data_IF_766745905852
#
_entry.id   IF_766745905852
#
_cell.length_a   1.000
_cell.length_b   1.000
_cell.length_c   1.000
_cell.angle_alpha   90.00
_cell.angle_beta   90.00
_cell.angle_gamma   90.00
#
_symmetry.space_group_name_H-M   'P 1'
#
loop_
_entity.id
_entity.type
_entity.pdbx_description
1 polymer ?
#
# COMPACT_ATOMS: atom_id res chain seq x y z
N UNK A 1 5.11 -8.41 -5.13
CA UNK A 1 5.18 -9.01 -4.00
C UNK A 1 5.97 -10.58 -3.57
N UNK A 2 5.45 -11.57 -4.37
CA UNK A 2 6.15 -12.91 -3.97
C UNK A 2 7.40 -13.11 -3.20
N UNK A 3 8.49 -11.87 -3.87
CA UNK A 3 9.71 -11.82 -3.51
C UNK A 3 9.75 -11.55 -2.41
N UNK A 4 9.01 -9.92 -2.13
CA UNK A 4 9.03 -9.26 -1.06
C UNK A 4 8.44 -10.12 -0.07
N UNK A 5 7.74 -10.34 0.03
CA UNK A 5 6.29 -11.22 1.33
C UNK A 5 6.98 -12.91 1.88
N UNK A 6 8.58 -13.16 0.92
CA UNK A 6 9.12 -14.01 1.54
C UNK A 6 10.13 -13.28 2.54
N UNK A 7 10.59 -12.38 2.49
CA UNK A 7 11.59 -11.56 3.48
C UNK A 7 10.49 -11.09 4.46
N UNK A 8 9.67 -10.39 4.80
CA UNK A 8 8.10 -9.81 5.52
C UNK A 8 7.23 -9.80 5.07
N UNK A 9 6.04 -10.07 5.46
CA UNK A 9 4.72 -9.39 5.40
C UNK A 9 3.84 -8.01 5.22
N UNK A 10 4.94 -7.29 6.12
CA UNK A 10 5.19 -6.01 6.64
C UNK A 10 5.91 -4.85 5.78
N UNK A 11 4.79 -4.44 4.67
CA UNK A 11 5.67 -3.95 3.60
C UNK A 11 4.92 -2.80 3.40
N UNK A 12 5.77 -1.45 3.17
CA UNK A 12 5.55 -0.02 2.73
C UNK A 12 5.49 -0.16 1.35
N UNK A 13 4.69 0.06 0.43
CA UNK A 13 4.98 0.40 -0.85
C UNK A 13 4.78 2.16 -1.21
N UNK A 14 5.64 2.75 -1.99
CA UNK A 14 5.76 4.31 -2.18
C UNK A 14 5.29 4.41 -3.74
N UNK A 15 4.09 4.72 -4.25
CA UNK A 15 3.86 4.95 -5.60
C UNK A 15 3.52 6.12 -5.95
N UNK A 16 3.38 6.36 -7.15
CA UNK A 16 2.73 7.79 -7.85
C UNK A 16 1.41 7.56 -7.45
N UNK A 17 0.66 9.15 -7.69
CA UNK A 17 -0.96 8.84 -7.26
C UNK A 17 -1.74 8.67 -8.48
N UNK A 18 -1.12 7.61 -9.63
CA UNK A 18 -1.67 7.33 -10.50
C UNK A 18 -1.84 5.64 -10.82
N UNK A 19 -1.09 5.14 -9.53
CA UNK A 19 -0.96 3.70 -9.58
C UNK A 19 -2.24 2.95 -9.01
N UNK A 20 -3.05 2.18 -9.82
CA UNK A 20 -4.11 1.60 -9.51
C UNK A 20 -4.47 0.88 -8.21
N UNK A 21 -5.35 1.25 -7.95
CA UNK A 21 -5.96 1.26 -6.50
C UNK A 21 -6.26 -0.49 -6.95
N UNK A 22 -7.15 -0.83 -7.46
CA UNK A 22 -7.41 -2.50 -7.22
C UNK A 22 -6.33 -3.36 -7.69
N UNK A 23 -5.24 -3.27 -8.46
CA UNK A 23 -3.65 -3.27 -8.36
C UNK A 23 -3.15 -3.36 -7.13
N UNK A 24 -3.00 -2.47 -6.27
CA UNK A 24 -2.32 -2.06 -4.90
C UNK A 24 -3.57 -3.11 -3.90
N UNK A 25 -4.77 -3.23 -4.27
CA UNK A 25 -5.50 -4.14 -3.24
C UNK A 25 -5.13 -5.31 -3.54
N UNK A 26 -5.44 -6.09 -4.34
CA UNK A 26 -4.85 -7.45 -5.23
C UNK A 26 -3.47 -7.75 -4.57
N UNK A 27 -2.17 -7.28 -4.65
CA UNK A 27 -1.35 -7.07 -3.83
C UNK A 27 -1.77 -7.42 -2.20
N UNK A 28 -2.39 -7.46 -1.70
CA UNK A 28 -2.87 -7.96 -0.25
C UNK A 28 -2.91 -9.58 -0.36
N UNK A 29 -3.43 -10.13 -1.71
CA UNK A 29 -3.79 -11.33 -1.61
C UNK A 29 -5.05 -11.75 -1.19
N UNK A 30 -5.58 -13.15 -1.58
CA UNK A 30 -6.82 -13.32 -1.18
C UNK A 30 -7.27 -13.01 0.76
N UNK A 31 -8.41 -12.65 1.02
CA UNK A 31 -8.25 -12.17 2.87
C UNK A 31 -7.54 -11.28 3.18
N UNK A 32 -6.80 -10.89 2.32
CA UNK A 32 -5.86 -9.41 2.98
C UNK A 32 -6.14 -8.36 2.68
N UNK A 33 -5.38 -7.17 3.62
CA UNK A 33 -6.14 -5.98 3.59
C UNK A 33 -4.45 -5.13 3.28
N UNK A 34 -5.38 -3.91 2.60
CA UNK A 34 -4.15 -2.33 2.81
C UNK A 34 -4.74 -1.42 2.83
N UNK A 35 -3.67 -0.80 3.76
CA UNK A 35 -4.13 0.90 3.77
C UNK A 35 -3.37 1.38 3.31
N UNK A 36 -4.28 3.01 2.27
CA UNK A 36 -3.53 3.97 1.49
C UNK A 36 -3.46 4.65 2.19
N UNK A 37 -2.48 5.82 2.12
CA UNK A 37 -2.06 6.83 2.53
C UNK A 37 -1.58 7.62 1.46
N UNK A 38 -2.46 8.74 1.43
CA UNK A 38 -2.23 9.45 0.52
C UNK A 38 -1.24 11.07 0.75
N UNK A 39 -0.44 11.06 0.28
CA UNK A 39 0.58 12.16 0.34
C UNK A 39 0.45 13.28 -0.43
N UNK A 40 0.37 14.51 0.22
CA UNK A 40 -0.35 15.82 -0.59
C UNK A 40 1.06 16.62 0.06
N UNK A 41 1.29 17.36 -1.51
CA UNK A 41 2.32 18.70 -1.13
C UNK A 41 2.07 19.79 -1.88
N UNK A 42 1.53 21.17 -1.19
CA UNK A 42 0.72 22.22 -1.37
C UNK A 42 -0.66 21.63 -1.96
N UNK A 43 -1.25 20.90 -1.01
CA UNK A 43 -2.82 20.50 -1.05
C UNK A 43 -3.03 19.85 -2.61
N UNK A 44 -1.60 19.52 -3.21
CA UNK A 44 -1.76 18.62 -4.69
C UNK A 44 -1.93 17.39 -4.21
N UNK A 45 -2.33 15.69 -4.57
CA UNK A 45 -1.65 15.07 -4.47
C UNK A 45 -0.40 14.50 -5.29
N UNK A 46 0.53 13.78 -4.51
CA UNK A 46 1.74 13.70 -5.62
C UNK A 46 1.80 11.92 -5.45
N UNK A 47 1.57 11.35 -3.76
CA UNK A 47 1.76 9.83 -3.84
C UNK A 47 0.79 9.06 -3.33
N UNK A 48 1.13 7.99 -3.45
CA UNK A 48 0.28 7.10 -2.14
C UNK A 48 0.91 5.62 -1.74
N UNK A 49 1.22 5.34 -0.21
CA UNK A 49 2.26 4.48 0.48
C UNK A 49 1.04 3.63 0.75
N UNK A 50 1.38 2.60 0.24
CA UNK A 50 0.25 1.27 0.50
C UNK A 50 1.20 0.20 1.12
N UNK A 51 0.26 0.24 2.51
CA UNK A 51 0.83 -0.30 3.95
C UNK A 51 0.64 -2.35 3.69
N UNK A 52 0.95 -2.64 3.93
CA UNK A 52 0.32 -4.24 4.07
C UNK A 52 1.23 -4.99 5.27
N UNK A 53 -0.06 -5.93 5.82
CA UNK A 53 0.80 -6.58 7.46
C UNK A 53 -0.23 -6.36 8.34
N UNK A 54 0.85 -6.32 9.30
CA UNK A 54 0.30 -5.42 10.60
C UNK A 54 1.15 -4.05 10.61
N UNK A 55 1.33 -3.88 9.54
CA UNK A 55 1.11 -2.12 9.13
C UNK A 55 -0.14 -1.47 9.22
N UNK A 56 -1.14 -2.27 8.86
CA UNK A 56 -2.52 -1.68 8.30
C UNK A 56 -3.01 -1.67 10.04
N UNK A 57 -3.49 0.00 9.98
CA UNK A 57 -3.66 0.03 11.24
C UNK A 57 -5.06 -0.23 11.33
N UNK A 58 -5.58 -0.83 12.96
CA UNK A 58 -6.98 -1.37 13.19
C UNK A 58 -7.43 -0.24 13.94
N UNK A 59 -7.98 0.60 13.33
CA UNK A 59 -8.99 1.61 13.72
C UNK A 59 -10.35 1.02 14.10
#
# INVERSE_FOLDING_TARGET
>A
MEKSMKISPNIALYVPRTADVQQLAALAGPGGSVELEQNFVNHKLKTVTAYYGELVSST
#
